data_IF_658777160965
#
_entry.id   IF_658777160965
#
_cell.length_a   1.000
_cell.length_b   1.000
_cell.length_c   1.000
_cell.angle_alpha   90.00
_cell.angle_beta   90.00
_cell.angle_gamma   90.00
#
_symmetry.space_group_name_H-M   'P 1'
#
loop_
_entity.id
_entity.type
_entity.pdbx_description
1 polymer ?
#
# COMPACT_ATOMS: atom_id res chain seq x y z
N UNK A 1 17.19 5.09 -59.20
CA UNK A 1 17.28 4.57 -57.82
C UNK A 1 16.35 2.98 -57.56
N UNK A 2 17.36 1.97 -57.02
CA UNK A 2 16.95 0.54 -57.24
C UNK A 2 15.39 0.36 -56.21
N UNK A 3 14.26 -0.06 -56.60
CA UNK A 3 13.15 -0.44 -55.99
C UNK A 3 13.87 -1.62 -54.71
N UNK A 4 13.48 -1.39 -53.22
CA UNK A 4 13.59 -2.61 -52.84
C UNK A 4 12.56 -3.62 -52.83
N UNK A 5 13.60 -4.57 -53.35
CA UNK A 5 13.18 -6.25 -53.53
C UNK A 5 12.67 -6.41 -51.90
N UNK A 6 11.09 -6.68 -51.78
CA UNK A 6 10.89 -7.60 -50.47
C UNK A 6 11.09 -8.82 -50.88
N UNK A 7 11.79 -9.92 -50.10
CA UNK A 7 12.07 -10.99 -49.68
C UNK A 7 10.80 -12.05 -49.43
N UNK A 8 10.54 -12.72 -50.17
CA UNK A 8 9.15 -13.58 -49.13
C UNK A 8 9.26 -14.19 -48.30
N UNK A 9 8.65 -13.94 -47.33
CA UNK A 9 8.62 -14.50 -45.73
C UNK A 9 8.58 -15.71 -46.26
N UNK A 10 8.89 -17.11 -45.84
CA UNK A 10 8.30 -18.48 -45.49
C UNK A 10 8.51 -18.66 -44.19
N UNK A 11 7.18 -19.30 -44.11
CA UNK A 11 6.28 -19.59 -42.44
C UNK A 11 7.06 -21.33 -42.88
N UNK A 12 8.01 -21.66 -41.37
CA UNK A 12 8.00 -23.24 -41.45
C UNK A 12 7.28 -22.89 -40.05
N UNK A 13 6.60 -24.28 -39.84
CA UNK A 13 5.73 -24.16 -38.80
C UNK A 13 6.88 -24.85 -37.87
N UNK A 14 7.16 -24.06 -36.86
CA UNK A 14 8.34 -25.04 -35.91
C UNK A 14 9.50 -24.27 -35.45
N UNK A 15 9.67 -22.90 -36.03
CA UNK A 15 11.03 -22.49 -36.08
C UNK A 15 11.21 -21.02 -34.95
N UNK A 16 12.42 -21.36 -33.89
CA UNK A 16 12.52 -19.78 -33.92
C UNK A 16 13.06 -18.81 -34.74
N UNK A 17 12.90 -17.81 -34.43
CA UNK A 17 13.36 -17.04 -35.38
C UNK A 17 14.86 -16.01 -35.07
N UNK A 18 15.63 -15.99 -36.06
CA UNK A 18 16.84 -15.15 -35.89
C UNK A 18 17.05 -14.46 -37.11
N UNK A 19 16.46 -13.33 -37.09
CA UNK A 19 16.59 -11.99 -38.54
C UNK A 19 17.68 -11.23 -37.26
N UNK A 20 18.47 -10.92 -37.94
CA UNK A 20 19.48 -10.23 -37.59
C UNK A 20 19.36 -9.00 -38.82
N UNK A 21 18.80 -7.50 -38.17
CA UNK A 21 18.61 -6.65 -38.83
C UNK A 21 20.37 -5.50 -38.94
N UNK A 22 20.18 -5.17 -40.03
CA UNK A 22 21.67 -4.51 -39.82
C UNK A 22 21.55 -2.80 -39.26
N UNK A 23 20.26 -2.93 -38.69
CA UNK A 23 19.74 -1.08 -38.16
C UNK A 23 19.34 -1.45 -36.82
N UNK A 24 20.08 -2.14 -35.79
CA UNK A 24 20.26 -1.46 -34.78
C UNK A 24 19.49 -2.15 -33.49
N UNK A 25 18.05 -2.90 -33.93
CA UNK A 25 16.75 -3.12 -33.45
C UNK A 25 17.02 -4.74 -33.51
N UNK A 26 17.20 -5.30 -32.67
CA UNK A 26 16.58 -6.79 -32.89
C UNK A 26 14.95 -6.71 -32.16
N UNK A 27 13.75 -6.80 -32.53
CA UNK A 27 12.94 -7.24 -31.85
C UNK A 27 12.68 -8.49 -31.37
N UNK A 28 13.04 -9.24 -30.47
CA UNK A 28 12.75 -10.74 -30.07
C UNK A 28 11.46 -11.16 -29.72
N UNK A 29 10.50 -11.16 -31.06
CA UNK A 29 9.56 -11.54 -30.59
C UNK A 29 9.55 -13.26 -30.43
N UNK A 30 9.04 -12.96 -28.86
CA UNK A 30 8.83 -14.97 -28.46
C UNK A 30 7.51 -14.92 -28.89
N UNK A 31 7.20 -16.13 -29.90
CA UNK A 31 5.85 -16.25 -30.13
C UNK A 31 4.98 -17.43 -28.82
N UNK A 32 4.87 -17.05 -27.55
CA UNK A 32 4.43 -17.15 -26.69
C UNK A 32 4.50 -15.81 -25.58
N UNK A 33 3.06 -15.64 -25.15
CA UNK A 33 2.98 -14.20 -24.65
C UNK A 33 3.48 -13.93 -23.20
N UNK A 34 4.76 -14.50 -23.42
CA UNK A 34 5.66 -13.95 -22.02
C UNK A 34 6.24 -12.79 -22.04
N UNK A 35 6.78 -12.11 -22.87
CA UNK A 35 7.47 -10.70 -22.97
C UNK A 35 6.37 -9.88 -22.16
N UNK A 36 4.92 -9.81 -22.31
CA UNK A 36 3.79 -9.42 -21.75
C UNK A 36 3.96 -9.50 -19.99
N UNK A 37 4.43 -10.79 -19.92
CA UNK A 37 3.67 -10.90 -18.45
C UNK A 37 5.25 -10.78 -17.85
N UNK A 38 6.11 -10.41 -18.15
CA UNK A 38 7.63 -10.19 -17.76
C UNK A 38 7.51 -8.68 -17.29
N UNK A 39 6.74 -7.90 -18.26
CA UNK A 39 6.90 -6.37 -18.27
C UNK A 39 5.62 -5.90 -17.07
N UNK A 40 4.93 -6.54 -16.75
CA UNK A 40 3.82 -6.43 -15.61
C UNK A 40 4.50 -6.78 -14.40
N UNK A 41 5.38 -7.95 -14.07
CA UNK A 41 5.79 -8.19 -13.26
C UNK A 41 6.91 -7.45 -12.40
N UNK A 42 7.78 -6.38 -13.34
CA UNK A 42 9.15 -5.39 -13.01
C UNK A 42 8.60 -4.57 -12.55
N UNK A 43 7.65 -3.92 -12.76
CA UNK A 43 7.41 -2.43 -13.12
C UNK A 43 6.89 -1.94 -11.89
N UNK A 44 6.77 -2.21 -10.94
CA UNK A 44 7.07 -1.94 -9.21
C UNK A 44 7.65 -2.11 -8.62
N UNK A 45 9.26 -2.00 -8.86
CA UNK A 45 10.61 -1.94 -7.81
C UNK A 45 10.27 -2.93 -6.85
N UNK A 46 10.23 -4.32 -7.63
CA UNK A 46 10.53 -5.58 -6.56
C UNK A 46 12.09 -5.50 -6.44
N UNK A 47 12.49 -5.67 -5.23
CA UNK A 47 14.04 -5.35 -4.88
C UNK A 47 14.49 -6.94 -4.80
N UNK A 48 14.01 -7.39 -5.86
CA UNK A 48 14.27 -8.76 -6.42
C UNK A 48 14.40 -9.92 -5.14
N UNK A 49 13.33 -9.15 -4.11
CA UNK A 49 13.33 -10.19 -2.63
C UNK A 49 12.35 -11.12 -3.08
N UNK A 50 12.13 -12.39 -3.31
CA UNK A 50 10.88 -12.62 -3.07
C UNK A 50 9.56 -13.68 -2.29
N UNK A 51 8.48 -13.00 -2.24
CA UNK A 51 7.50 -12.76 -0.95
C UNK A 51 7.09 -11.27 -0.78
N UNK A 52 8.03 -10.22 -1.09
CA UNK A 52 7.77 -8.78 -1.09
C UNK A 52 6.69 -8.37 -1.43
N UNK A 53 5.39 -7.70 -1.26
CA UNK A 53 4.59 -7.37 -2.01
C UNK A 53 4.06 -5.45 -1.92
N UNK A 54 4.12 -4.66 -2.34
CA UNK A 54 3.49 -3.60 -2.00
C UNK A 54 1.92 -3.51 -2.12
N UNK A 55 1.71 -2.72 -1.20
CA UNK A 55 0.15 -2.49 -0.46
C UNK A 55 -0.34 -1.52 -0.39
N UNK A 56 -1.54 -0.91 -0.76
CA UNK A 56 -1.89 0.43 -0.22
C UNK A 56 -3.58 -0.15 0.48
N UNK A 57 -3.64 0.49 1.71
CA UNK A 57 -5.10 0.46 1.90
C UNK A 57 -5.69 1.92 2.54
N UNK A 58 -6.94 2.28 2.47
CA UNK A 58 -7.55 3.57 3.18
C UNK A 58 -7.81 2.95 4.46
N UNK A 59 -7.33 4.21 5.40
CA UNK A 59 -7.35 3.88 7.21
C UNK A 59 -8.80 5.21 7.16
N UNK A 60 -10.14 4.33 7.73
CA UNK A 60 -10.87 5.44 7.94
C UNK A 60 -11.12 5.19 9.94
N UNK A 61 -11.06 6.43 10.15
CA UNK A 61 -11.25 6.43 12.52
C UNK A 61 -12.39 7.04 12.13
N UNK A 62 -13.07 6.67 12.66
CA UNK A 62 -14.57 7.41 12.96
C UNK A 62 -14.66 7.13 14.51
N UNK A 63 -15.84 8.38 15.30
CA UNK A 63 -16.08 8.26 16.66
C UNK A 63 -16.61 6.49 17.06
N UNK A 64 -16.21 6.35 17.90
CA UNK A 64 -17.18 5.14 18.77
C UNK A 64 -18.58 5.30 19.15
N UNK A 65 -19.22 4.13 19.64
CA UNK A 65 -20.57 4.05 20.43
C UNK A 65 -20.41 4.75 21.72
N UNK A 66 -19.01 4.58 22.09
CA UNK A 66 -19.12 4.41 23.81
C UNK A 66 -18.16 6.01 23.83
N UNK A 67 -18.36 6.61 24.48
CA UNK A 67 -17.22 8.19 24.91
C UNK A 67 -15.75 7.99 25.10
N UNK A 68 -14.87 8.36 24.31
CA UNK A 68 -13.84 8.62 24.38
C UNK A 68 -13.02 7.24 23.94
N UNK A 69 -13.82 6.80 23.02
CA UNK A 69 -13.65 5.42 21.87
C UNK A 69 -13.55 5.56 20.65
N UNK A 70 -12.53 4.89 19.95
CA UNK A 70 -12.25 5.17 18.00
C UNK A 70 -13.16 3.95 17.11
N UNK A 71 -13.51 3.98 16.10
CA UNK A 71 -13.70 3.17 15.44
C UNK A 71 -13.07 2.93 14.12
N UNK A 72 -11.69 2.10 14.41
CA UNK A 72 -10.85 2.07 12.91
C UNK A 72 -11.37 1.30 11.95
N UNK A 73 -11.53 1.59 11.11
CA UNK A 73 -11.30 0.00 9.63
C UNK A 73 -10.43 0.69 8.24
N UNK A 74 -10.01 -0.60 8.04
CA UNK A 74 -9.49 -0.29 6.31
C UNK A 74 -9.93 -0.82 5.10
N UNK A 75 -9.91 -0.22 4.11
CA UNK A 75 -10.33 -0.68 2.68
C UNK A 75 -9.01 -0.79 1.78
N UNK A 76 -9.15 -2.16 1.28
CA UNK A 76 -8.20 -2.69 0.36
C UNK A 76 -8.76 -1.08 -0.79
N UNK A 77 -6.98 -0.73 -1.27
CA UNK A 77 -6.87 0.29 -2.46
C UNK A 77 -6.23 -0.34 -3.43
N UNK A 78 -4.95 -0.73 -3.34
CA UNK A 78 -4.32 -1.73 -4.13
C UNK A 78 -3.16 -2.83 -3.62
N UNK A 79 -3.26 -4.19 -3.53
CA UNK A 79 -3.22 -5.29 -2.59
C UNK A 79 -3.08 -4.95 -0.99
N UNK A 80 -3.99 -3.92 -0.80
CA UNK A 80 -3.71 -3.70 0.90
C UNK A 80 -4.74 -4.75 1.65
N UNK A 81 -4.74 -4.28 2.99
CA UNK A 81 -5.94 -5.05 3.44
C UNK A 81 -6.89 -4.42 3.75
N UNK A 82 -7.90 -5.70 4.11
CA UNK A 82 -9.37 -4.79 4.48
C UNK A 82 -9.82 -5.66 5.93
N UNK A 83 -9.89 -4.71 7.03
CA UNK A 83 -10.15 -5.05 7.84
C UNK A 83 -11.70 -4.20 8.54
N UNK A 84 -12.81 -4.92 8.69
CA UNK A 84 -13.87 -4.69 8.86
C UNK A 84 -13.99 -3.91 10.50
N UNK A 85 -14.69 -2.91 9.71
CA UNK A 85 -15.05 -2.12 11.37
C UNK A 85 -15.43 -2.50 12.49
N UNK A 86 -13.67 -1.88 13.42
CA UNK A 86 -13.64 -2.62 15.03
C UNK A 86 -14.19 -1.58 15.86
N UNK A 87 -15.41 -1.53 16.83
CA UNK A 87 -16.17 -0.19 17.31
C UNK A 87 -15.17 -0.37 18.87
N UNK A 88 -15.51 0.70 19.25
CA UNK A 88 -15.17 1.28 20.82
C UNK A 88 -13.77 0.62 21.03
N UNK A 89 -12.52 1.07 20.34
CA UNK A 89 -11.42 0.89 20.90
C UNK A 89 -10.72 2.11 21.43
N UNK A 90 -10.77 1.96 22.86
CA UNK A 90 -10.38 2.79 23.81
C UNK A 90 -8.55 2.75 23.97
N UNK A 91 -8.05 4.00 24.51
CA UNK A 91 -6.92 3.84 24.56
C UNK A 91 -6.29 2.77 25.55
N UNK A 92 -5.36 2.32 25.41
CA UNK A 92 -4.57 1.03 25.79
C UNK A 92 -5.54 0.05 25.51
N UNK A 93 -6.27 -0.07 24.55
CA UNK A 93 -7.32 -1.01 24.19
C UNK A 93 -6.06 -2.02 22.85
N UNK A 94 -7.10 -2.82 22.93
CA UNK A 94 -6.64 -4.52 21.79
C UNK A 94 -8.15 -4.90 21.04
N UNK A 95 -7.78 -4.70 19.88
CA UNK A 95 -9.18 -5.43 19.19
C UNK A 95 -8.80 -6.65 18.40
N UNK A 96 -7.38 -6.78 17.91
CA UNK A 96 -6.85 -8.26 17.65
C UNK A 96 -6.31 -7.45 16.43
N UNK A 97 -6.99 -6.64 15.57
CA UNK A 97 -6.29 -6.09 14.24
C UNK A 97 -5.62 -4.69 14.84
N UNK A 98 -6.42 -4.15 15.65
CA UNK A 98 -5.73 -2.47 16.23
C UNK A 98 -5.38 -2.58 17.60
N UNK A 99 -4.70 -1.60 18.12
CA UNK A 99 -4.66 -1.40 19.40
C UNK A 99 -3.82 0.09 19.06
N UNK A 100 -4.62 1.02 20.75
CA UNK A 100 -4.56 2.54 20.67
C UNK A 100 -3.77 2.21 21.99
N UNK A 101 -2.56 3.35 21.88
CA UNK A 101 -2.08 3.98 22.93
C UNK A 101 -2.58 4.18 24.09
N UNK A 102 -1.73 4.43 25.01
CA UNK A 102 -2.24 5.16 26.18
C UNK A 102 -2.59 6.15 26.06
N UNK A 103 -1.72 7.14 25.87
CA UNK A 103 -2.13 8.65 25.38
C UNK A 103 -3.29 8.83 23.94
N UNK A 104 -3.41 7.83 22.72
CA UNK A 104 -4.46 7.78 22.12
C UNK A 104 -3.80 8.43 21.02
N UNK A 105 -2.22 8.20 20.67
CA UNK A 105 -1.80 9.28 19.61
C UNK A 105 -1.33 8.58 18.74
N UNK A 106 -0.62 7.17 19.41
CA UNK A 106 -0.64 6.04 18.08
C UNK A 106 -1.40 4.87 18.46
N UNK A 107 -1.75 4.84 16.71
CA UNK A 107 -2.81 3.75 16.43
C UNK A 107 -1.94 2.91 15.82
N UNK A 108 -2.18 1.40 16.20
CA UNK A 108 -1.34 0.16 15.54
C UNK A 108 -2.30 -0.45 14.78
N UNK A 109 -1.70 -1.00 13.83
CA UNK A 109 -2.27 -1.98 13.25
C UNK A 109 -1.90 -3.36 13.05
N UNK A 110 -2.36 -3.99 14.01
CA UNK A 110 -1.39 -5.60 14.23
C UNK A 110 -1.59 -6.22 13.17
N UNK A 111 0.37 -7.02 13.11
CA UNK A 111 0.16 -7.93 12.09
C UNK A 111 -1.27 -8.99 11.82
N UNK A 112 -1.71 -9.10 12.91
CA UNK A 112 -3.35 -9.74 12.24
C UNK A 112 -3.96 -9.40 11.24
N UNK A 113 -4.08 -7.88 11.33
CA UNK A 113 -4.77 -6.97 10.71
C UNK A 113 -4.21 -7.04 9.28
N UNK A 114 -3.08 -7.42 9.07
CA UNK A 114 -1.91 -7.01 7.64
C UNK A 114 -2.10 -8.84 7.28
N UNK A 115 -1.94 -8.61 5.54
CA UNK A 115 -1.83 -10.10 4.97
C UNK A 115 -0.16 -9.77 5.06
N UNK A 116 0.50 -11.03 5.93
CA UNK A 116 1.97 -10.97 6.00
C UNK A 116 2.52 -10.03 7.08
N UNK A 117 3.64 -10.09 7.43
CA UNK A 117 4.49 -8.95 8.15
C UNK A 117 4.66 -7.80 7.35
N UNK A 118 4.78 -6.43 8.09
CA UNK A 118 4.91 -5.58 7.81
C UNK A 118 6.30 -4.97 7.81
N UNK A 119 7.40 -4.80 6.61
CA UNK A 119 8.73 -4.57 6.86
C UNK A 119 9.25 -3.19 6.23
N UNK A 120 8.50 -2.43 5.96
CA UNK A 120 8.42 -1.01 5.62
C UNK A 120 7.10 -0.41 5.25
N UNK A 121 7.01 0.41 5.96
CA UNK A 121 6.18 1.89 5.83
C UNK A 121 6.85 2.94 4.73
N UNK A 122 6.06 3.25 3.49
CA UNK A 122 6.65 4.09 2.74
C UNK A 122 6.22 5.44 2.77
N UNK A 123 4.44 5.69 2.85
CA UNK A 123 3.81 6.85 2.70
C UNK A 123 2.87 6.97 4.02
N UNK A 124 2.34 7.73 4.46
CA UNK A 124 1.20 8.08 5.23
C UNK A 124 0.21 9.23 4.58
N UNK A 125 -0.70 9.42 3.67
CA UNK A 125 -1.28 10.50 3.63
C UNK A 125 -2.17 11.02 4.33
N UNK A 126 -2.91 12.21 4.73
CA UNK A 126 -4.19 12.37 5.08
C UNK A 126 -4.90 13.22 4.33
N UNK A 127 -6.08 12.09 3.82
CA UNK A 127 -6.57 12.76 2.75
C UNK A 127 -7.97 13.47 3.04
N UNK A 128 -8.47 13.27 4.41
CA UNK A 128 -9.44 13.85 4.59
C UNK A 128 -9.63 13.70 6.63
N UNK A 129 -10.38 15.04 6.98
CA UNK A 129 -9.77 15.56 8.29
C UNK A 129 -11.03 16.14 8.72
N UNK A 130 -12.01 16.32 9.31
CA UNK A 130 -12.69 16.70 9.76
C UNK A 130 -12.88 17.05 11.17
N UNK A 131 -11.81 16.83 11.79
CA UNK A 131 -11.45 17.25 13.24
C UNK A 131 -11.17 18.63 13.61
N UNK A 132 -10.91 19.60 12.22
CA UNK A 132 -11.24 20.71 12.80
C UNK A 132 -9.64 21.25 13.50
N UNK A 133 -8.44 20.37 13.37
CA UNK A 133 -6.99 20.57 13.64
C UNK A 133 -6.51 20.14 12.78
N UNK A 134 -5.04 21.24 12.74
CA UNK A 134 -3.90 20.97 12.17
C UNK A 134 -3.76 19.43 12.52
N UNK A 135 -3.76 18.70 11.16
CA UNK A 135 -3.16 17.21 11.75
C UNK A 135 -2.10 16.83 10.46
N UNK A 136 -1.16 15.64 11.26
CA UNK A 136 -0.33 15.10 10.56
C UNK A 136 0.00 13.62 11.10
N UNK A 137 0.02 13.19 10.32
CA UNK A 137 0.25 11.44 10.45
C UNK A 137 1.55 11.06 10.05
N UNK A 138 2.33 10.06 10.98
CA UNK A 138 3.84 9.38 10.51
C UNK A 138 3.29 7.98 10.64
N UNK A 139 3.87 7.13 9.51
CA UNK A 139 3.78 5.63 9.58
C UNK A 139 5.54 5.31 10.10
N UNK A 140 5.11 3.86 10.62
CA UNK A 140 6.75 3.32 10.96
C UNK A 140 6.22 2.01 11.08
N UNK A 141 6.88 0.57 10.86
CA UNK A 141 6.76 -0.39 11.23
C UNK A 141 7.75 -0.68 12.81
N UNK A 142 6.75 -1.54 13.39
CA UNK A 142 7.25 -1.58 14.95
C UNK A 142 7.02 -2.76 14.79
N UNK A 143 7.90 -4.10 14.70
CA UNK A 143 8.59 -5.38 14.83
C UNK A 143 7.61 -6.06 13.21
N UNK A 144 6.15 -6.75 13.02
CA UNK A 144 5.44 -6.76 12.25
C UNK A 144 4.18 -5.81 12.44
N UNK A 145 4.17 -4.88 12.83
CA UNK A 145 2.93 -4.50 12.63
C UNK A 145 3.06 -2.68 12.40
N UNK A 146 1.88 -2.36 11.49
CA UNK A 146 2.27 -0.71 11.25
C UNK A 146 1.78 0.11 12.41
N UNK A 147 2.65 1.23 12.73
CA UNK A 147 2.27 2.23 13.45
C UNK A 147 2.05 3.21 12.84
N UNK A 148 1.18 4.26 13.46
CA UNK A 148 0.72 5.60 12.85
C UNK A 148 0.61 6.51 14.44
N UNK A 149 1.41 7.50 14.34
CA UNK A 149 1.50 8.50 14.96
C UNK A 149 1.36 9.86 14.50
N UNK A 150 -0.13 10.27 15.62
CA UNK A 150 -0.73 11.54 14.74
C UNK A 150 -0.08 13.01 15.96
N UNK A 151 -0.32 13.87 15.07
CA UNK A 151 0.79 14.45 15.92
C UNK A 151 0.03 16.06 15.45
N UNK A 152 0.31 17.26 15.97
CA UNK A 152 -0.05 18.75 15.51
C UNK A 152 0.73 19.07 14.07
N UNK A 153 0.26 19.47 13.07
CA UNK A 153 1.19 19.97 12.02
C UNK A 153 1.81 21.36 12.13
N UNK A 154 1.15 21.81 13.13
CA UNK A 154 1.88 22.92 13.80
C UNK A 154 2.71 22.89 14.74
N UNK A 155 2.56 22.61 16.05
CA UNK A 155 3.29 22.59 17.25
C UNK A 155 4.12 21.11 17.49
N UNK A 156 3.82 19.93 16.61
CA UNK A 156 4.01 19.20 16.91
C UNK A 156 3.63 17.71 18.20
N UNK A 157 2.85 18.68 18.56
CA UNK A 157 2.36 17.99 19.30
C UNK A 157 1.63 16.37 19.50
N UNK A 158 1.82 15.81 20.58
CA UNK A 158 0.98 14.24 20.11
C UNK A 158 -0.75 15.00 20.51
N UNK A 159 -1.34 13.90 19.29
CA UNK A 159 -2.81 14.10 19.66
C UNK A 159 -3.70 13.33 19.67
N UNK A 160 -4.68 13.42 20.53
CA UNK A 160 -5.51 12.55 20.83
C UNK A 160 -6.58 12.11 19.97
N UNK A 161 -6.45 10.49 19.49
CA UNK A 161 -7.40 10.66 18.43
C UNK A 161 -8.97 10.24 19.20
N UNK A 162 -9.03 10.11 20.57
CA UNK A 162 -10.40 9.48 20.90
C UNK A 162 -11.06 11.05 21.15
N UNK A 163 -10.46 11.92 21.22
CA UNK A 163 -11.12 13.75 21.14
C UNK A 163 -11.05 14.29 19.68
N UNK A 164 -10.16 13.55 19.01
CA UNK A 164 -10.46 14.66 17.36
C UNK A 164 -11.91 13.68 16.58
N UNK A 165 -12.22 12.77 16.57
CA UNK A 165 -12.78 11.82 15.74
C UNK A 165 -14.37 12.35 16.81
N UNK A 166 -14.35 13.16 17.81
CA UNK A 166 -15.75 13.50 18.64
C UNK A 166 -16.51 14.23 17.51
N UNK A 167 -15.32 14.98 16.93
CA UNK A 167 -15.57 16.40 15.79
C UNK A 167 -16.10 15.88 14.46
N UNK A 168 -15.55 14.69 14.22
CA UNK A 168 -15.28 14.12 12.72
C UNK A 168 -14.40 13.08 12.50
N UNK A 169 -14.39 12.20 11.34
CA UNK A 169 -13.83 11.12 10.78
C UNK A 169 -12.29 11.60 10.11
N UNK A 170 -11.66 11.07 10.10
CA UNK A 170 -9.90 11.15 10.06
C UNK A 170 -10.04 9.77 8.70
N UNK A 171 -9.72 10.15 7.31
CA UNK A 171 -9.02 9.24 6.66
C UNK A 171 -8.01 9.58 6.45
N UNK A 172 -7.03 8.11 5.65
CA UNK A 172 -5.40 8.41 5.30
C UNK A 172 -5.53 7.03 4.15
N UNK A 173 -4.26 6.98 3.47
CA UNK A 173 -4.19 6.13 2.41
C UNK A 173 -2.71 6.03 3.10
N UNK A 174 -2.40 4.87 3.41
CA UNK A 174 -1.57 4.28 3.74
C UNK A 174 -0.37 3.06 2.60
N UNK A 175 0.74 3.68 2.04
CA UNK A 175 1.40 2.37 1.40
C UNK A 175 2.64 2.03 2.34
N UNK A 176 3.01 0.34 2.41
CA UNK A 176 3.64 -0.38 3.21
C UNK A 176 4.27 -1.68 2.34
N UNK A 177 5.01 -2.28 2.53
CA UNK A 177 5.35 -3.24 1.56
C UNK A 177 5.61 -4.57 3.08
N UNK A 178 5.18 -5.99 2.49
CA UNK A 178 4.92 -6.70 3.25
C UNK A 178 6.10 -7.72 3.14
N UNK A 179 6.12 -8.90 4.15
CA UNK A 179 6.89 -9.97 3.35
C UNK A 179 6.04 -11.81 4.03
N UNK A 180 6.12 -12.42 3.33
CA UNK A 180 5.37 -13.67 3.71
C UNK A 180 6.46 -14.45 4.91
#
# INVERSE_FOLDING_TARGET
MAKPTMSTLNYNEGGTFIGTSTTGAIALLSANDDLLNTWADEHLLVDGTVGRVLRRFRLTIADGTNAATIKPKTANLWNGDAVAEENNLAKSGDTGNFSLDVTGSVLTIDAAGLTGNAIAQLDTTVIYNASATDLNARGAVAGNNLTILFTNSTTAAALDLTTLVDTGEIRLDISYITSS
#
